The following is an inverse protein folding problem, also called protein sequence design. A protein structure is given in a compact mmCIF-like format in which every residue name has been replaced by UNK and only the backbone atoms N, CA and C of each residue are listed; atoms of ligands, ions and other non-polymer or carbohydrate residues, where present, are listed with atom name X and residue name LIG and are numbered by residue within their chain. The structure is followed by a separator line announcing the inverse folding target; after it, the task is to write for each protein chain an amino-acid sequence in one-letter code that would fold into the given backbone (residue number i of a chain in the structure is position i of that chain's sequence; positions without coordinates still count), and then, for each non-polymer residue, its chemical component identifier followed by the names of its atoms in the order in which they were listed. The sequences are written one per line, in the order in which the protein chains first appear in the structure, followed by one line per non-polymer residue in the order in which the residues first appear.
data_IF_215809379109
#
_entry.id   IF_215809379109
#
_cell.length_a   1.000
_cell.length_b   1.000
_cell.length_c   1.000
_cell.angle_alpha   90.00
_cell.angle_beta   90.00
_cell.angle_gamma   90.00
#
_symmetry.space_group_name_H-M   'P 1'
#
loop_
_entity.id
_entity.type
_entity.pdbx_description
1 polymer ?
#
# COMPACT_ATOMS: atom_id res chain seq x y z
N UNK A 1 -18.47 -14.95 -31.93
CA UNK A 1 -17.77 -14.50 -30.99
C UNK A 1 -17.00 -15.35 -29.91
N UNK A 2 -16.52 -15.90 -29.46
CA UNK A 2 -15.78 -17.05 -28.28
C UNK A 2 -15.46 -15.83 -27.28
N UNK A 3 -16.39 -16.03 -26.09
CA UNK A 3 -16.62 -15.67 -24.66
C UNK A 3 -14.64 -15.95 -24.59
N UNK A 4 -13.90 -15.81 -24.39
CA UNK A 4 -12.23 -15.68 -23.58
C UNK A 4 -12.73 -15.99 -22.40
N UNK A 5 -12.64 -17.19 -21.73
CA UNK A 5 -13.16 -17.58 -20.30
C UNK A 5 -11.65 -17.12 -19.88
N UNK A 6 -11.67 -16.03 -19.23
CA UNK A 6 -10.74 -15.47 -18.16
C UNK A 6 -10.04 -16.55 -17.34
N UNK A 7 -9.23 -16.75 -17.31
CA UNK A 7 -8.19 -17.93 -16.61
C UNK A 7 -8.22 -16.94 -15.17
N UNK A 8 -8.38 -17.94 -13.87
CA UNK A 8 -8.37 -16.88 -12.25
C UNK A 8 -6.91 -16.80 -12.36
N UNK A 9 -7.20 -15.89 -11.53
CA UNK A 9 -5.48 -15.66 -11.13
C UNK A 9 -4.87 -16.29 -10.17
N UNK A 10 -3.54 -16.81 -10.48
CA UNK A 10 -3.04 -17.50 -9.56
C UNK A 10 -2.23 -17.36 -8.26
N UNK A 11 -2.60 -15.66 -7.75
CA UNK A 11 -2.13 -15.28 -6.82
C UNK A 11 -3.18 -13.81 -6.17
N UNK A 12 -3.10 -13.26 -5.36
CA UNK A 12 -3.85 -12.81 -4.80
C UNK A 12 -2.96 -11.13 -5.37
N UNK A 13 -3.25 -10.00 -5.46
CA UNK A 13 -3.21 -8.64 -6.19
C UNK A 13 -1.96 -8.53 -5.13
N UNK A 14 -2.11 -8.32 -3.85
CA UNK A 14 -1.14 -7.67 -2.97
C UNK A 14 0.07 -8.45 -3.25
N UNK A 15 0.32 -10.24 -3.19
CA UNK A 15 1.55 -10.21 -3.74
C UNK A 15 1.76 -10.13 -4.81
N UNK A 16 1.29 -10.11 -5.94
CA UNK A 16 1.90 -9.25 -7.35
C UNK A 16 2.38 -7.83 -7.23
N UNK A 17 1.61 -7.16 -6.36
CA UNK A 17 2.08 -5.94 -6.12
C UNK A 17 3.37 -6.05 -4.97
N UNK A 18 3.87 -6.53 -4.06
CA UNK A 18 4.81 -6.84 -3.39
C UNK A 18 5.87 -7.92 -4.11
N UNK A 19 5.78 -8.50 -4.92
CA UNK A 19 7.12 -8.62 -6.22
C UNK A 19 7.52 -7.87 -6.79
N UNK A 20 5.93 -6.64 -7.31
CA UNK A 20 6.90 -5.67 -7.96
C UNK A 20 7.27 -4.59 -7.81
N UNK A 21 7.36 -4.57 -6.06
CA UNK A 21 7.89 -3.56 -5.28
C UNK A 21 9.07 -4.29 -5.02
N UNK A 22 9.28 -5.26 -4.93
CA UNK A 22 10.72 -5.95 -4.79
C UNK A 22 11.26 -5.69 -6.15
N UNK A 23 10.68 -5.89 -7.48
CA UNK A 23 11.49 -5.79 -9.00
C UNK A 23 11.98 -4.19 -9.00
N UNK A 24 10.75 -3.58 -8.34
CA UNK A 24 11.24 -1.94 -8.11
C UNK A 24 12.53 -1.42 -7.59
N UNK A 25 12.64 -2.10 -6.18
CA UNK A 25 14.06 -1.90 -5.19
C UNK A 25 14.59 -2.24 -5.77
N UNK A 26 15.14 -3.17 -6.63
CA UNK A 26 16.16 -3.78 -7.26
C UNK A 26 17.18 -2.60 -8.19
N UNK A 27 16.06 -1.88 -8.87
CA UNK A 27 16.75 -0.56 -10.20
C UNK A 27 16.50 0.48 -9.24
N UNK A 28 15.72 0.98 -7.84
CA UNK A 28 15.74 2.28 -7.19
C UNK A 28 16.04 2.18 -5.86
N UNK A 29 17.18 2.59 -5.58
CA UNK A 29 17.28 3.06 -4.22
C UNK A 29 16.89 4.11 -3.44
N UNK A 30 16.56 5.02 -3.75
CA UNK A 30 16.09 5.95 -2.95
C UNK A 30 14.88 5.85 -2.04
N UNK A 31 13.80 5.06 -1.90
CA UNK A 31 12.86 5.04 -1.24
C UNK A 31 13.07 3.58 -0.31
N UNK A 32 12.50 3.96 0.89
CA UNK A 32 11.91 3.11 1.97
C UNK A 32 10.45 2.74 2.41
N UNK A 33 10.27 1.77 2.71
CA UNK A 33 9.36 0.19 3.19
C UNK A 33 9.24 0.88 4.77
N UNK A 34 8.03 1.29 5.20
CA UNK A 34 7.85 0.94 6.26
C UNK A 34 6.23 -0.22 6.93
N UNK A 35 6.17 -0.78 7.20
CA UNK A 35 5.19 -1.34 7.75
C UNK A 35 4.90 -1.63 9.07
N UNK A 36 3.43 -2.25 10.25
CA UNK A 36 3.09 -2.53 11.14
C UNK A 36 2.68 -4.02 11.83
N UNK A 37 3.60 -4.86 11.29
CA UNK A 37 4.02 -5.97 11.75
C UNK A 37 3.10 -7.05 11.21
N UNK A 38 3.29 -6.91 9.91
CA UNK A 38 2.17 -7.40 9.00
C UNK A 38 2.77 -7.77 7.99
N UNK A 39 4.04 -7.68 7.59
CA UNK A 39 4.49 -7.90 6.33
C UNK A 39 4.49 -9.57 5.80
N UNK A 40 4.30 -10.19 6.42
CA UNK A 40 4.00 -11.94 5.95
C UNK A 40 2.53 -11.45 5.10
N UNK A 41 1.74 -11.13 6.07
CA UNK A 41 0.17 -10.94 5.36
C UNK A 41 0.13 -10.01 3.92
N UNK A 42 1.25 -9.05 3.58
CA UNK A 42 1.24 -8.10 2.68
C UNK A 42 1.91 -8.54 2.04
N UNK A 43 2.78 -9.41 2.14
CA UNK A 43 4.05 -10.07 1.15
C UNK A 43 4.94 -9.05 1.47
N UNK A 44 4.99 -7.76 2.15
CA UNK A 44 6.02 -6.61 2.01
C UNK A 44 7.52 -6.96 2.41
N UNK A 45 7.41 -8.01 3.27
CA UNK A 45 8.46 -9.15 3.62
C UNK A 45 9.78 -9.26 2.86
N UNK A 46 9.18 -9.47 1.51
CA UNK A 46 9.59 -9.92 -0.02
C UNK A 46 11.32 -8.46 -0.12
N UNK A 47 10.77 -7.35 -0.25
CA UNK A 47 11.37 -6.42 -0.01
C UNK A 47 12.38 -6.24 1.17
N UNK A 48 11.69 -6.72 2.31
CA UNK A 48 12.42 -6.47 3.85
C UNK A 48 13.56 -7.85 3.82
N UNK A 49 13.23 -9.22 2.84
CA UNK A 49 14.50 -10.14 3.64
C UNK A 49 15.56 -9.44 2.31
N UNK A 50 15.23 -8.60 1.35
CA UNK A 50 16.27 -8.55 0.19
C UNK A 50 16.83 -7.34 0.32
N UNK A 51 16.53 -6.26 1.02
CA UNK A 51 17.05 -4.61 1.29
C UNK A 51 16.44 -4.51 2.57
N UNK A 52 17.18 -5.15 4.03
CA UNK A 52 16.80 -5.23 5.39
C UNK A 52 17.53 -3.90 5.75
N UNK A 53 18.44 -2.80 5.41
CA UNK A 53 18.63 -1.52 5.27
C UNK A 53 17.55 -0.30 5.21
N UNK A 54 16.06 -0.37 4.33
CA UNK A 54 15.59 -0.06 3.33
C UNK A 54 13.89 -0.55 4.35
N UNK A 55 13.69 -1.01 4.90
CA UNK A 55 12.73 -2.05 5.47
C UNK A 55 12.52 -1.65 7.57
N UNK A 56 11.57 -1.30 7.11
CA UNK A 56 11.13 -0.56 8.67
C UNK A 56 10.23 -1.45 9.43
N UNK A 57 10.05 -2.77 10.01
CA UNK A 57 8.96 -2.23 11.04
C UNK A 57 8.54 -1.63 12.07
N UNK A 58 7.87 -1.44 12.44
CA UNK A 58 7.29 -0.16 13.30
C UNK A 58 6.27 -0.66 14.75
N UNK A 59 6.31 -1.79 14.37
CA UNK A 59 5.09 -2.41 15.31
C UNK A 59 3.74 -2.00 15.36
N UNK A 60 2.66 -2.92 15.89
CA UNK A 60 0.97 -2.69 15.69
C UNK A 60 0.59 -1.34 15.97
N UNK A 61 1.22 0.08 15.16
CA UNK A 61 0.83 1.13 15.61
C UNK A 61 1.06 2.35 14.28
N UNK A 62 -0.48 1.56 13.30
CA UNK A 62 -0.23 2.12 12.09
C UNK A 62 -0.07 4.16 12.13
N UNK A 63 -1.22 4.63 13.18
CA UNK A 63 -0.98 6.13 13.29
C UNK A 63 0.76 6.15 13.33
N UNK A 64 1.35 5.79 13.88
CA UNK A 64 2.45 5.80 14.17
C UNK A 64 3.81 5.66 12.81
N UNK A 65 3.19 4.61 12.73
CA UNK A 65 3.82 4.40 11.00
C UNK A 65 3.71 5.44 10.27
N UNK A 66 2.57 5.77 9.83
CA UNK A 66 1.84 6.40 8.64
C UNK A 66 2.28 8.28 9.50
N UNK A 67 2.57 8.81 10.66
CA UNK A 67 3.51 9.95 11.19
C UNK A 67 4.92 9.87 10.68
N UNK A 68 5.34 8.47 10.90
CA UNK A 68 6.87 8.71 10.66
C UNK A 68 7.44 8.57 9.21
N UNK A 69 6.47 8.13 8.37
CA UNK A 69 6.52 8.27 6.89
C UNK A 69 6.49 9.88 6.62
N UNK A 70 5.08 10.19 6.86
CA UNK A 70 5.48 11.65 6.62
C UNK A 70 6.45 12.69 7.13
N UNK A 71 7.03 12.30 8.06
CA UNK A 71 8.26 12.62 8.40
C UNK A 71 9.03 12.77 7.64
N UNK A 72 9.76 11.52 6.99
CA UNK A 72 10.75 11.21 6.06
C UNK A 72 10.74 11.44 4.60
N UNK A 73 9.14 11.62 4.34
CA UNK A 73 9.12 12.07 3.46
C UNK A 73 8.73 13.46 3.53
N UNK A 74 8.87 14.58 4.09
CA UNK A 74 9.14 15.57 4.31
C UNK A 74 10.40 15.88 3.78
N UNK A 75 11.39 14.98 4.42
CA UNK A 75 12.57 15.58 3.89
C UNK A 75 13.57 15.06 2.98
N UNK A 76 12.39 14.76 1.57
CA UNK A 76 12.69 14.40 0.63
C UNK A 76 12.93 12.95 0.21
N UNK A 77 12.41 12.15 0.77
CA UNK A 77 12.83 10.31 0.60
C UNK A 77 11.48 9.87 -0.03
N UNK A 78 11.09 9.47 -0.83
CA UNK A 78 9.54 8.84 -0.71
C UNK A 78 9.56 7.60 -0.05
N UNK A 79 8.63 7.03 0.45
CA UNK A 79 8.22 6.21 1.81
C UNK A 79 7.36 5.17 1.18
N UNK A 80 7.03 3.88 0.73
CA UNK A 80 5.67 2.84 0.89
C UNK A 80 5.75 2.45 2.21
N UNK A 81 4.07 3.00 2.48
CA UNK A 81 3.96 2.31 3.78
C UNK A 81 2.85 0.71 3.49
N UNK A 82 2.95 0.04 4.03
CA UNK A 82 2.38 -1.24 3.95
C UNK A 82 1.34 -1.78 4.92
N UNK A 83 0.28 -1.59 4.64
CA UNK A 83 -0.62 -2.27 6.00
C UNK A 83 -1.95 -2.67 5.42
N UNK A 84 -2.88 -3.25 6.32
CA UNK A 84 -4.51 -3.46 6.14
C UNK A 84 -5.19 -2.42 5.59
N UNK A 85 -6.13 -2.57 4.75
CA UNK A 85 -6.90 -1.49 4.47
C UNK A 85 -7.89 -0.63 5.43
N UNK A 86 -8.63 -1.62 6.42
CA UNK A 86 -9.34 -1.17 7.24
C UNK A 86 -8.54 -0.26 8.68
N UNK A 87 -7.22 -1.03 8.66
CA UNK A 87 -6.71 0.24 9.62
C UNK A 87 -5.70 1.15 9.42
N UNK A 88 -5.90 1.48 7.56
CA UNK A 88 -5.27 2.57 7.58
C UNK A 88 -5.94 3.26 6.79
N UNK A 89 -7.34 2.88 6.21
CA UNK A 89 -8.32 4.26 6.29
C UNK A 89 -9.16 4.65 7.07
N UNK A 90 -8.95 3.46 8.51
CA UNK A 90 -9.67 3.99 9.17
C UNK A 90 -8.61 4.98 10.95
N UNK A 91 -7.75 3.75 11.31
CA UNK A 91 -6.97 4.24 12.44
C UNK A 91 -6.07 5.22 12.11
N UNK A 92 -5.66 5.45 10.76
CA UNK A 92 -4.21 6.45 10.35
C UNK A 92 -4.75 7.38 9.50
N UNK A 93 -6.38 7.28 9.37
CA UNK A 93 -6.94 8.42 8.34
C UNK A 93 -6.79 9.61 8.82
N UNK A 94 -5.90 10.37 9.89
CA UNK A 94 -6.05 11.43 10.32
C UNK A 94 -4.28 12.19 10.05
N UNK A 95 -3.27 11.20 10.51
CA UNK A 95 -2.24 11.43 9.86
C UNK A 95 -2.10 11.58 8.73
N UNK A 96 -3.06 10.25 7.74
CA UNK A 96 -2.71 10.56 6.12
C UNK A 96 -3.50 12.14 5.38
N UNK A 97 -4.33 12.43 5.93
CA UNK A 97 -5.34 13.54 5.72
C UNK A 97 -4.25 14.63 6.00
N UNK A 98 -3.64 15.07 7.43
CA UNK A 98 -3.18 15.92 7.79
C UNK A 98 -1.70 16.35 7.63
N UNK A 99 -0.62 14.91 7.78
CA UNK A 99 0.86 15.09 7.61
C UNK A 99 1.57 14.68 6.60
N UNK A 100 0.08 13.87 5.00
CA UNK A 100 0.20 14.32 3.89
C UNK A 100 -0.21 14.03 3.09
N UNK A 101 -1.11 14.12 3.10
CA UNK A 101 -2.24 14.74 1.91
C UNK A 101 -2.15 16.17 2.04
N UNK A 102 -2.47 16.89 3.05
CA UNK A 102 -2.41 18.39 3.00
C UNK A 102 -1.25 18.75 2.63
N UNK A 103 -0.08 18.47 2.71
CA UNK A 103 1.37 19.01 2.64
C UNK A 103 1.47 18.27 1.08
N UNK A 104 0.68 17.44 0.71
CA UNK A 104 0.78 16.83 -0.61
C UNK A 104 2.60 15.97 -0.56
N UNK A 105 2.74 15.04 0.46
CA UNK A 105 4.09 14.19 0.33
C UNK A 105 4.03 13.10 -0.43
N UNK A 106 5.21 12.71 -0.30
CA UNK A 106 5.34 11.36 -1.78
C UNK A 106 5.78 10.00 -0.39
N UNK A 107 4.23 9.72 -0.23
CA UNK A 107 4.15 9.10 0.40
C UNK A 107 3.31 7.44 -0.29
N UNK A 108 3.49 6.40 -0.26
CA UNK A 108 2.77 5.53 -1.41
C UNK A 108 2.53 4.38 -0.57
N UNK A 109 1.18 3.86 -0.82
CA UNK A 109 0.34 3.04 0.03
C UNK A 109 -0.15 1.85 -0.36
N UNK A 110 0.47 0.50 -0.07
CA UNK A 110 -0.01 -0.73 -0.21
C UNK A 110 -1.14 -0.79 0.77
N UNK A 111 -2.37 -1.07 0.46
CA UNK A 111 -3.23 -1.05 1.55
C UNK A 111 -3.69 -2.82 0.48
N UNK A 112 -3.52 -3.83 1.71
CA UNK A 112 -3.91 -4.66 1.66
C UNK A 112 -5.75 -5.10 2.65
N UNK A 113 -6.23 -6.44 2.00
CA UNK A 113 -7.20 -6.90 2.17
C UNK A 113 -8.29 -6.17 1.90
N UNK A 114 -8.42 -5.26 0.90
CA UNK A 114 -9.82 -4.60 0.58
C UNK A 114 -11.14 -4.91 0.34
N UNK A 115 -12.08 -4.28 0.88
CA UNK A 115 -13.39 -4.53 0.89
C UNK A 115 -13.75 -6.18 1.35
N UNK A 116 -14.57 -7.05 1.34
CA UNK A 116 -14.81 -8.23 2.47
C UNK A 116 -13.61 -9.36 1.95
N UNK A 117 -12.51 -8.97 1.38
CA UNK A 117 -11.76 -10.05 1.14
C UNK A 117 -10.50 -10.54 2.00
N UNK A 118 -10.65 -9.88 3.75
CA UNK A 118 -10.31 -10.27 4.75
C UNK A 118 -10.91 -11.59 5.37
N UNK A 119 -12.02 -11.76 4.73
CA UNK A 119 -12.50 -13.53 4.86
C UNK A 119 -12.53 -14.05 5.85
N UNK A 120 -11.57 -15.05 6.67
CA UNK A 120 -11.60 -15.25 7.74
C UNK A 120 -11.69 -14.67 8.84
N UNK A 121 -10.60 -13.24 8.89
CA UNK A 121 -9.94 -12.35 9.62
C UNK A 121 -11.21 -11.99 10.73
N UNK A 122 -12.90 -11.95 9.63
CA UNK A 122 -13.81 -11.08 10.26
C UNK A 122 -14.10 -10.07 10.30
N UNK A 123 -15.43 -9.27 10.44
CA UNK A 123 -15.95 -7.97 9.91
C UNK A 123 -14.90 -6.81 10.58
N UNK A 124 -14.17 -7.17 11.89
CA UNK A 124 -13.12 -6.01 11.92
C UNK A 124 -12.31 -5.97 10.88
N UNK A 125 -11.44 -6.81 10.14
CA UNK A 125 -10.77 -6.64 9.06
C UNK A 125 -10.98 -6.32 8.01
N UNK A 126 -12.68 -6.08 7.62
CA UNK A 126 -12.93 -5.76 6.06
C UNK A 126 -12.72 -4.12 6.14
N UNK A 127 -12.33 -3.69 4.87
CA UNK A 127 -11.92 -2.43 5.01
C UNK A 127 -13.28 -2.41 3.21
N UNK A 128 -14.88 -1.88 4.11
CA UNK A 128 -15.61 -1.58 3.06
C UNK A 128 -15.40 -0.46 2.38
N UNK A 129 -15.47 0.50 3.45
CA UNK A 129 -15.36 2.40 3.28
C UNK A 129 -13.93 2.57 3.12
N UNK A 130 -12.43 1.61 2.57
CA UNK A 130 -11.44 2.31 1.79
C UNK A 130 -11.17 3.17 1.20
N UNK A 131 -11.92 2.86 0.16
CA UNK A 131 -11.61 3.80 -0.90
C UNK A 131 -12.72 4.65 -0.90
N UNK A 132 -14.03 5.17 0.21
CA UNK A 132 -14.85 6.31 -0.02
C UNK A 132 -13.85 7.12 1.21
N UNK A 133 -13.19 6.35 2.11
CA UNK A 133 -12.53 7.69 3.20
C UNK A 133 -11.20 8.14 2.64
N UNK A 134 -10.33 7.13 1.60
CA UNK A 134 -9.52 7.71 0.61
C UNK A 134 -9.29 8.85 -0.38
N UNK A 135 -11.15 8.58 -0.95
CA UNK A 135 -11.05 9.14 -2.28
C UNK A 135 -11.52 10.77 -2.21
N UNK A 136 -11.76 11.01 -0.71
CA UNK A 136 -12.53 12.18 -0.44
C UNK A 136 -11.14 13.22 0.43
N UNK A 137 -9.67 12.89 0.48
CA UNK A 137 -8.79 12.98 0.50
C UNK A 137 -8.03 14.27 -0.04
N UNK A 138 -7.61 14.98 0.19
CA UNK A 138 -7.03 16.57 -1.22
C UNK A 138 -5.71 15.59 -1.39
N UNK A 139 -5.17 15.79 -2.45
CA UNK A 139 -3.90 15.13 -3.11
C UNK A 139 -4.04 13.62 -3.17
N UNK A 140 -5.06 12.85 -2.41
CA UNK A 140 -5.04 10.96 -2.48
C UNK A 140 -4.82 10.68 -4.06
N UNK A 141 -4.68 9.76 -4.95
CA UNK A 141 -4.53 8.98 -6.03
C UNK A 141 -4.82 7.68 -5.53
N UNK A 142 -5.97 7.70 -5.63
CA UNK A 142 -6.69 5.87 -5.53
C UNK A 142 -6.30 5.29 -6.71
N UNK A 143 -5.71 3.81 -6.90
CA UNK A 143 -5.59 3.00 -7.72
C UNK A 143 -6.33 1.39 -7.07
N UNK A 144 -7.20 1.16 -7.88
CA UNK A 144 -7.61 -0.55 -7.37
C UNK A 144 -7.19 -1.17 -8.57
N UNK A 145 -6.12 -2.00 -8.97
CA UNK A 145 -5.89 -2.75 -9.54
C UNK A 145 -7.09 -4.15 -9.91
N UNK A 146 -7.41 -4.30 -11.38
CA UNK A 146 -8.19 -5.44 -11.70
C UNK A 146 -7.74 -6.75 -11.86
N UNK A 147 -6.45 -7.13 -11.75
CA UNK A 147 -5.67 -8.12 -11.85
C UNK A 147 -4.27 -8.11 -11.22
N UNK A 148 -3.54 -9.25 -11.29
CA UNK A 148 -2.33 -9.13 -10.71
C UNK A 148 -1.42 -8.72 -11.83
N UNK A 149 -1.28 -8.44 -12.80
CA UNK A 149 -0.87 -7.26 -14.19
C UNK A 149 -0.95 -6.38 -13.68
N UNK A 150 -2.30 -5.53 -13.46
CA UNK A 150 -2.31 -4.23 -13.16
C UNK A 150 -1.85 -4.16 -11.57
N UNK A 151 -2.04 -4.70 -10.64
CA UNK A 151 -1.20 -4.95 -9.71
C UNK A 151 0.31 -4.58 -9.50
N UNK A 152 0.81 -5.13 -10.60
CA UNK A 152 2.37 -5.39 -10.42
C UNK A 152 2.68 -3.73 -10.96
N UNK A 153 2.30 -3.34 -12.07
CA UNK A 153 2.32 -2.11 -12.88
C UNK A 153 2.09 -1.17 -12.06
N UNK A 154 1.25 -1.23 -10.91
CA UNK A 154 0.56 -0.38 -10.03
C UNK A 154 1.82 0.24 -9.39
N UNK A 155 3.39 -0.21 -8.84
CA UNK A 155 4.47 -0.20 -8.42
C UNK A 155 5.22 1.32 -8.87
N UNK A 156 4.82 0.96 -10.07
CA UNK A 156 5.83 2.09 -11.41
C UNK A 156 5.26 3.52 -11.34
N UNK A 157 3.47 3.07 -11.45
CA UNK A 157 3.16 4.15 -11.77
C UNK A 157 2.62 5.17 -10.15
N UNK A 158 2.66 4.51 -9.05
CA UNK A 158 3.04 5.04 -7.93
C UNK A 158 3.79 5.88 -7.80
N UNK A 159 4.99 5.57 -8.26
CA UNK A 159 6.17 6.45 -7.92
C UNK A 159 6.95 7.10 -8.89
N UNK A 160 5.87 7.01 -9.98
CA UNK A 160 5.87 8.00 -11.13
C UNK A 160 4.64 9.08 -10.84
N UNK A 161 3.72 9.11 -10.12
CA UNK A 161 3.10 10.05 -9.19
C UNK A 161 3.44 11.19 -8.31
N UNK A 162 3.81 12.28 -8.29
CA UNK A 162 4.30 12.98 -7.01
C UNK A 162 3.34 13.57 -6.23
N UNK A 163 3.25 12.97 -4.95
CA UNK A 163 2.23 13.14 -3.70
C UNK A 163 1.82 11.39 -3.42
N UNK A 164 0.28 11.94 -2.22
CA UNK A 164 0.15 10.52 -1.73
C UNK A 164 -0.64 9.41 -3.02
N UNK A 165 -0.19 8.13 -2.68
CA UNK A 165 -1.22 6.92 -3.43
C UNK A 165 -1.67 5.79 -2.81
N UNK A 166 -2.57 5.92 -2.85
CA UNK A 166 -3.33 4.57 -2.21
C UNK A 166 -3.90 3.16 -3.17
N UNK A 167 -2.70 2.53 -3.48
CA UNK A 167 -2.67 0.97 -3.99
C UNK A 167 -3.77 -0.19 -2.80
N UNK A 168 -4.92 -0.22 -3.51
CA UNK A 168 -5.83 -0.95 -2.77
C UNK A 168 -6.04 -2.37 -3.28
N UNK A 169 -5.68 -3.36 -2.56
CA UNK A 169 -5.26 -4.87 -3.04
C UNK A 169 -6.33 -5.58 -2.53
N UNK A 170 -6.60 -6.79 -2.95
CA UNK A 170 -7.10 -8.29 -2.33
C UNK A 170 -6.32 -8.78 -1.95
N UNK A 171 -6.74 -9.78 -1.09
CA UNK A 171 -6.27 -10.96 -0.68
C UNK A 171 -6.09 -11.97 -1.56
#
# INVERSE_FOLDING_TARGET
MGVRTMKPANQPTRRAFSEGLLDYGRINEEFWVLESDIGKSTYSYLFGDAFPERYFNLGIAELGTFATAAGIAASGRPVMVCGYGVFISMRALEAIRSFICYPNLDVKILSSHGGITAAIDGVTHQATEDIANMSVLPNMHVLVPADTTAARRCVETSFSVKGPVFNRLMR
#
